data_IF_795744200411
#
_entry.id   IF_795744200411
#
_cell.length_a   1.000
_cell.length_b   1.000
_cell.length_c   1.000
_cell.angle_alpha   90.00
_cell.angle_beta   90.00
_cell.angle_gamma   90.00
#
_symmetry.space_group_name_H-M   'P 1'
#
loop_
_entity.id
_entity.type
_entity.pdbx_description
1 polymer ?
#
# COMPACT_ATOMS: atom_id res chain seq x y z
N UNK A 1 -2.10 -22.56 12.30
CA UNK A 1 -0.32 -22.40 12.10
C UNK A 1 -0.52 -22.15 10.29
N UNK A 2 0.76 -21.78 10.22
CA UNK A 2 1.10 -21.44 8.82
C UNK A 2 2.36 -22.88 8.36
N UNK A 3 1.94 -23.36 7.10
CA UNK A 3 2.26 -24.54 6.85
C UNK A 3 3.86 -24.01 6.18
N UNK A 4 4.69 -24.38 6.16
CA UNK A 4 6.37 -24.40 6.02
C UNK A 4 6.42 -24.72 4.26
N UNK A 5 6.54 -23.31 3.72
CA UNK A 5 6.99 -23.61 2.55
C UNK A 5 8.28 -23.53 1.56
N UNK A 6 9.07 -22.78 1.95
CA UNK A 6 11.08 -22.37 1.54
C UNK A 6 11.47 -21.50 2.73
N UNK A 7 12.66 -21.89 2.89
CA UNK A 7 13.45 -21.25 3.11
C UNK A 7 13.06 -19.56 3.39
N UNK A 8 13.57 -18.76 4.05
CA UNK A 8 13.34 -17.55 4.25
C UNK A 8 14.75 -16.52 3.11
N UNK A 9 13.78 -15.52 2.08
CA UNK A 9 14.16 -15.18 1.42
C UNK A 9 14.03 -16.05 0.09
N UNK A 10 14.13 -17.14 0.02
CA UNK A 10 14.02 -18.04 -1.46
C UNK A 10 12.28 -18.18 -2.58
N UNK A 11 11.79 -17.54 -1.89
CA UNK A 11 10.46 -17.23 -2.18
C UNK A 11 9.45 -16.07 -1.62
N UNK A 12 9.10 -15.45 -2.93
CA UNK A 12 7.91 -14.52 -2.34
C UNK A 12 6.52 -14.92 -2.59
N UNK A 13 6.07 -14.71 -1.59
CA UNK A 13 4.21 -14.95 -0.84
C UNK A 13 3.67 -13.81 -0.98
N UNK A 14 2.78 -13.38 -1.42
CA UNK A 14 1.71 -12.08 -1.14
C UNK A 14 0.66 -13.11 -0.03
N UNK A 15 0.55 -13.13 1.08
CA UNK A 15 -0.39 -12.88 1.97
C UNK A 15 -0.63 -12.38 3.56
N UNK A 16 -1.73 -12.59 3.61
CA UNK A 16 -2.07 -11.80 5.07
C UNK A 16 -1.64 -12.00 6.50
N UNK A 17 -0.79 -13.34 6.62
CA UNK A 17 -0.19 -13.20 7.72
C UNK A 17 0.83 -12.33 8.42
N UNK A 18 1.77 -12.44 7.76
CA UNK A 18 2.63 -10.45 8.08
C UNK A 18 2.34 -9.89 8.87
N UNK A 19 1.30 -9.25 7.95
CA UNK A 19 1.11 -8.01 8.19
C UNK A 19 0.13 -7.25 9.47
N UNK A 20 -0.79 -8.69 9.32
CA UNK A 20 -1.99 -9.05 10.72
C UNK A 20 -0.91 -9.13 12.02
N UNK A 21 0.41 -9.43 12.47
CA UNK A 21 1.14 -9.30 12.70
C UNK A 21 1.51 -7.88 13.26
N UNK A 22 1.89 -6.87 12.70
CA UNK A 22 2.26 -5.43 12.49
C UNK A 22 1.39 -4.60 14.08
N UNK A 23 0.27 -4.71 13.62
CA UNK A 23 -0.64 -4.14 15.16
C UNK A 23 0.16 -4.05 16.21
N UNK A 24 0.19 -5.94 16.43
CA UNK A 24 0.68 -6.56 17.52
C UNK A 24 2.40 -6.09 17.67
N UNK A 25 3.88 -5.90 16.66
CA UNK A 25 4.64 -5.34 17.35
C UNK A 25 4.66 -3.91 17.55
N UNK A 26 3.34 -2.92 16.43
CA UNK A 26 3.38 -1.59 17.26
C UNK A 26 3.06 -1.07 18.60
N UNK A 27 1.83 -1.79 18.83
CA UNK A 27 1.22 -1.68 20.41
C UNK A 27 2.20 -2.25 21.17
N UNK A 28 3.13 -3.48 21.23
CA UNK A 28 4.27 -3.70 22.33
C UNK A 28 5.39 -2.79 21.90
N UNK A 29 5.96 -2.04 20.97
CA UNK A 29 6.97 -1.18 21.19
C UNK A 29 6.31 0.15 21.01
N UNK A 30 5.22 0.39 21.70
CA UNK A 30 4.50 1.66 21.44
C UNK A 30 3.90 2.45 23.18
N UNK A 31 3.64 0.80 23.60
CA UNK A 31 2.80 0.46 24.84
C UNK A 31 1.32 1.32 24.42
N UNK A 32 0.75 1.67 23.44
CA UNK A 32 -0.05 2.08 22.64
C UNK A 32 -0.90 0.86 21.76
N UNK A 33 -2.14 1.41 22.16
CA UNK A 33 -3.04 0.19 21.03
C UNK A 33 -3.09 1.01 19.37
N UNK A 34 -3.15 0.19 18.44
CA UNK A 34 -3.11 0.96 17.49
C UNK A 34 -3.91 2.54 17.04
N UNK A 35 -5.31 1.64 17.29
CA UNK A 35 -6.47 3.18 17.27
C UNK A 35 -5.84 4.46 17.95
N UNK A 36 -5.14 4.37 18.99
CA UNK A 36 -5.24 5.60 19.98
C UNK A 36 -3.46 6.30 18.76
N UNK A 37 -2.74 5.27 18.67
CA UNK A 37 -1.49 5.84 18.37
C UNK A 37 -1.70 6.82 16.61
N UNK A 38 -2.34 5.86 15.82
CA UNK A 38 -2.97 6.25 14.82
C UNK A 38 -3.58 7.82 14.78
N UNK A 39 -4.78 7.62 16.27
CA UNK A 39 -5.22 8.77 16.37
C UNK A 39 -4.32 10.11 16.24
N UNK A 40 -3.03 10.04 17.43
CA UNK A 40 -2.28 11.05 18.01
C UNK A 40 -1.44 11.22 16.29
N UNK A 41 -0.51 9.95 16.00
CA UNK A 41 0.53 10.38 14.92
C UNK A 41 0.19 10.78 13.74
N UNK A 42 -1.12 9.99 13.05
CA UNK A 42 -1.96 10.53 11.67
C UNK A 42 -2.99 10.93 11.63
N UNK A 43 -4.27 11.00 12.44
CA UNK A 43 -5.04 11.49 12.11
C UNK A 43 -5.63 12.90 12.90
N UNK A 44 -4.45 12.98 14.09
CA UNK A 44 -4.52 14.81 14.12
C UNK A 44 -4.01 15.37 13.45
N UNK A 45 -2.64 15.10 13.16
CA UNK A 45 -2.07 15.83 12.23
C UNK A 45 -2.47 16.34 11.11
N UNK A 46 -2.89 14.84 9.92
CA UNK A 46 -3.57 15.31 9.03
C UNK A 46 -5.20 15.18 8.71
N UNK A 47 -5.97 15.84 9.94
CA UNK A 47 -7.26 15.66 10.15
C UNK A 47 -8.08 14.58 9.41
N UNK A 48 -7.15 13.68 9.30
CA UNK A 48 -7.81 12.51 9.01
C UNK A 48 -9.31 11.62 9.46
N UNK A 49 -10.24 11.29 9.28
CA UNK A 49 -11.03 10.33 10.34
C UNK A 49 -10.96 8.53 9.88
N UNK A 50 -11.36 8.01 10.83
CA UNK A 50 -11.86 6.39 10.63
C UNK A 50 -11.25 5.76 11.58
N UNK A 51 -11.06 4.53 11.82
CA UNK A 51 -10.23 3.24 12.87
C UNK A 51 -10.07 2.52 12.52
N UNK A 52 -9.52 1.50 13.13
CA UNK A 52 -9.09 0.14 12.93
C UNK A 52 -10.21 -0.47 13.91
N UNK A 53 -10.56 -1.50 13.45
CA UNK A 53 -11.81 -2.40 13.41
C UNK A 53 -11.18 -3.83 13.08
N UNK A 54 -11.37 -4.96 13.87
CA UNK A 54 -10.97 -6.54 13.44
C UNK A 54 -12.57 -6.90 12.77
N UNK A 55 -11.70 -7.82 11.63
CA UNK A 55 -12.28 -8.68 10.94
C UNK A 55 -11.75 -10.07 10.86
N UNK A 56 -12.20 -10.75 11.27
CA UNK A 56 -12.17 -12.12 11.25
C UNK A 56 -10.87 -12.03 11.68
N UNK A 57 -9.47 -12.18 11.17
CA UNK A 57 -8.03 -12.36 11.99
C UNK A 57 -7.43 -11.32 11.39
N UNK A 58 -8.72 -9.94 10.54
CA UNK A 58 -7.36 -8.89 9.98
C UNK A 58 -7.93 -7.64 10.86
N UNK A 59 -6.97 -6.47 10.82
CA UNK A 59 -7.01 -5.06 11.01
C UNK A 59 -7.70 -4.49 9.85
N UNK A 60 -8.54 -4.16 9.54
CA UNK A 60 -9.02 -3.13 8.74
C UNK A 60 -8.73 -1.87 9.21
N UNK A 61 -8.44 -0.85 8.05
CA UNK A 61 -8.70 0.52 8.45
C UNK A 61 -9.95 1.28 7.84
N UNK A 62 -11.04 1.73 8.37
CA UNK A 62 -12.46 2.26 7.91
C UNK A 62 -12.12 3.48 7.77
N UNK A 63 -12.67 4.03 6.50
CA UNK A 63 -12.26 5.51 6.37
C UNK A 63 -13.38 5.49 5.10
N UNK A 64 -13.20 7.41 4.76
CA UNK A 64 -14.02 7.80 3.96
C UNK A 64 -12.75 8.40 2.40
N UNK A 65 -13.31 8.42 1.63
CA UNK A 65 -12.25 9.22 0.45
C UNK A 65 -11.63 9.77 0.45
N UNK A 66 -12.28 10.86 1.16
CA UNK A 66 -11.92 12.86 1.74
C UNK A 66 -10.17 12.26 2.04
N UNK A 67 -10.55 10.83 3.52
CA UNK A 67 -9.55 11.09 4.15
C UNK A 67 -8.21 9.90 4.10
N UNK A 68 -8.95 9.13 2.87
CA UNK A 68 -7.87 7.87 2.26
C UNK A 68 -7.01 9.29 1.00
N UNK A 69 -7.46 10.25 0.50
CA UNK A 69 -7.21 11.28 -0.31
C UNK A 69 -5.94 12.04 0.48
N UNK A 70 -6.22 12.74 1.71
CA UNK A 70 -5.46 13.18 2.94
C UNK A 70 -4.20 12.48 3.09
N UNK A 71 -4.39 11.13 3.66
CA UNK A 71 -3.04 10.19 3.35
C UNK A 71 -2.23 9.96 2.06
N UNK A 72 -3.20 9.46 0.86
CA UNK A 72 -1.92 10.00 -0.04
C UNK A 72 -1.53 11.39 -0.50
N UNK A 73 -2.04 12.60 0.03
CA UNK A 73 -1.46 14.09 -0.01
C UNK A 73 -0.21 13.79 0.87
N UNK A 74 -0.56 13.21 2.01
CA UNK A 74 0.35 12.92 3.31
C UNK A 74 2.12 12.76 2.50
N UNK A 75 1.85 10.69 1.94
CA UNK A 75 2.66 10.22 0.97
C UNK A 75 3.02 10.99 -0.45
N UNK A 76 2.15 11.89 -0.87
CA UNK A 76 2.56 12.75 -1.84
C UNK A 76 4.10 13.41 -1.64
N UNK A 77 3.35 14.15 -0.60
CA UNK A 77 4.35 15.24 0.31
C UNK A 77 5.50 14.69 0.91
N UNK A 78 6.10 13.36 0.46
CA UNK A 78 7.01 12.11 0.86
C UNK A 78 7.36 12.28 3.07
N UNK A 79 6.26 11.88 3.34
CA UNK A 79 5.53 11.73 4.49
C UNK A 79 5.74 13.30 5.28
N UNK A 80 5.58 14.55 4.81
CA UNK A 80 5.72 15.50 5.37
C UNK A 80 4.43 16.65 5.25
N UNK A 81 3.74 16.87 6.26
CA UNK A 81 2.16 17.85 6.63
C UNK A 81 2.35 19.17 7.19
N UNK A 82 2.18 20.01 6.72
CA UNK A 82 1.97 21.33 6.78
C UNK A 82 3.64 21.63 7.17
N UNK A 83 4.62 21.55 6.78
CA UNK A 83 5.97 21.80 6.82
C UNK A 83 6.70 20.87 7.90
N UNK A 84 5.49 19.56 9.26
CA UNK A 84 5.84 18.84 9.34
C UNK A 84 6.36 17.52 8.86
N UNK A 85 7.65 17.06 8.82
CA UNK A 85 7.92 15.60 9.21
C UNK A 85 7.22 14.40 9.61
N UNK A 86 5.79 13.76 9.29
CA UNK A 86 5.30 12.60 10.09
C UNK A 86 6.03 11.58 9.86
N UNK A 87 6.50 10.90 8.61
CA UNK A 87 7.15 10.24 8.33
C UNK A 87 8.28 10.08 8.14
N UNK A 88 9.18 9.43 8.71
CA UNK A 88 10.75 9.38 8.89
C UNK A 88 11.21 9.53 7.40
N UNK A 89 11.88 9.99 6.84
CA UNK A 89 12.24 10.13 5.69
C UNK A 89 13.38 9.45 4.65
N UNK A 90 14.00 8.10 5.94
CA UNK A 90 14.83 7.52 5.61
C UNK A 90 14.08 6.20 5.24
N UNK A 91 13.17 6.14 6.11
CA UNK A 91 12.24 5.00 6.13
C UNK A 91 11.40 5.11 5.29
N UNK A 92 10.91 6.74 4.46
CA UNK A 92 9.96 6.83 3.69
C UNK A 92 10.37 6.01 2.33
N UNK A 93 12.05 6.47 2.18
CA UNK A 93 12.75 6.22 1.12
C UNK A 93 12.77 4.87 0.54
N UNK A 94 12.98 3.85 1.81
CA UNK A 94 12.76 2.58 1.73
C UNK A 94 11.39 1.82 1.73
N UNK A 95 10.42 2.51 2.04
CA UNK A 95 9.18 1.54 2.00
C UNK A 95 8.85 1.97 0.33
N UNK A 96 8.92 3.05 -0.67
CA UNK A 96 8.14 3.28 -1.82
C UNK A 96 9.69 2.78 -2.63
N UNK A 97 10.47 1.73 -2.44
CA UNK A 97 11.77 1.46 -3.20
C UNK A 97 11.33 -0.26 -3.11
N UNK A 98 12.48 -1.05 -4.22
CA UNK A 98 12.21 -2.45 -4.15
C UNK A 98 12.81 -2.99 -3.11
N UNK A 99 12.12 -4.12 -1.84
CA UNK A 99 12.79 -4.00 -1.00
C UNK A 99 13.19 -5.10 -1.12
N UNK A 100 12.95 -6.01 -1.75
CA UNK A 100 13.77 -7.68 -1.90
C UNK A 100 13.62 -8.17 -3.41
N UNK A 101 14.36 -8.73 -4.04
CA UNK A 101 15.01 -9.05 -5.12
C UNK A 101 14.38 -10.35 -5.83
N UNK A 102 12.84 -11.03 -5.31
CA UNK A 102 12.21 -11.87 -5.82
C UNK A 102 10.88 -11.15 -6.71
N UNK A 103 10.46 -9.80 -6.06
CA UNK A 103 9.37 -9.01 -6.70
C UNK A 103 9.80 -7.66 -6.86
N UNK A 104 10.43 -7.78 -7.94
CA UNK A 104 10.57 -5.82 -8.09
C UNK A 104 9.81 -4.76 -7.77
N UNK A 105 8.54 -4.98 -8.52
CA UNK A 105 7.50 -4.39 -8.25
C UNK A 105 6.79 -4.28 -6.72
N UNK A 106 7.61 -4.75 -5.92
CA UNK A 106 6.88 -4.73 -4.21
C UNK A 106 8.14 -3.74 -3.12
N UNK A 107 7.43 -3.14 -2.52
CA UNK A 107 8.31 -2.36 -1.34
C UNK A 107 7.35 -2.73 -0.09
N UNK A 108 7.25 -1.90 1.32
CA UNK A 108 7.05 -2.07 1.95
C UNK A 108 5.49 -1.91 2.25
N UNK A 109 4.68 -3.13 1.71
CA UNK A 109 3.40 -2.60 1.45
C UNK A 109 2.79 -1.98 0.19
N UNK A 110 3.90 -1.55 -0.44
CA UNK A 110 3.06 -0.72 -1.46
C UNK A 110 3.54 -1.01 -3.32
N UNK A 111 2.62 -1.63 -3.84
CA UNK A 111 3.20 -1.63 -4.98
C UNK A 111 3.99 -1.08 -6.04
N UNK A 112 4.71 -1.17 -6.87
CA UNK A 112 6.06 -0.16 -7.69
C UNK A 112 5.89 -0.60 -9.27
N UNK A 113 5.21 0.72 -10.27
CA UNK A 113 5.15 0.47 -11.11
C UNK A 113 6.51 0.91 -11.92
N UNK A 114 6.66 0.82 -13.19
CA UNK A 114 7.87 1.00 -14.22
C UNK A 114 9.03 0.02 -13.50
N UNK A 115 8.93 -1.14 -12.88
CA UNK A 115 9.52 -1.93 -12.74
C UNK A 115 10.15 -2.92 -13.75
N UNK A 116 11.06 -3.82 -13.75
CA UNK A 116 11.70 -4.69 -15.01
C UNK A 116 10.41 -5.65 -15.04
N UNK A 117 9.94 -6.13 -13.97
CA UNK A 117 9.35 -7.39 -13.29
C UNK A 117 8.73 -6.89 -12.22
N UNK A 118 7.45 -8.11 -12.07
CA UNK A 118 6.16 -7.95 -11.18
C UNK A 118 6.04 -9.81 -10.80
N UNK A 119 5.41 -9.98 -9.95
CA UNK A 119 4.47 -10.54 -9.25
C UNK A 119 3.54 -10.84 -8.99
N UNK A 120 2.37 -11.46 -9.11
CA UNK A 120 0.73 -11.73 -9.07
C UNK A 120 1.05 -12.72 -7.38
N UNK A 121 -0.35 -12.08 -6.59
CA UNK A 121 -0.32 -12.65 -5.54
C UNK A 121 -0.78 -14.48 -6.01
N UNK A 122 -0.49 -15.25 -5.42
CA UNK A 122 -0.46 -17.04 -6.01
C UNK A 122 -0.02 -17.43 -6.84
N UNK A 123 1.30 -16.73 -7.53
CA UNK A 123 1.75 -17.22 -8.54
C UNK A 123 3.76 -16.80 -8.13
N UNK A 124 4.05 -17.85 -8.71
CA UNK A 124 5.61 -18.00 -8.90
C UNK A 124 6.52 -16.86 -10.11
N UNK A 125 5.32 -16.86 -10.99
CA UNK A 125 5.79 -16.75 -12.19
C UNK A 125 6.03 -15.00 -12.27
N UNK A 126 7.10 -14.67 -12.83
CA UNK A 126 7.78 -13.39 -12.94
C UNK A 126 7.39 -12.83 -14.24
N UNK A 127 6.33 -11.88 -13.93
CA UNK A 127 6.44 -11.48 -15.14
C UNK A 127 6.67 -9.83 -15.70
N UNK A 128 7.78 -10.23 -17.48
CA UNK A 128 8.05 -8.25 -17.28
C UNK A 128 7.61 -7.39 -17.70
N UNK A 129 7.97 -6.48 -17.21
CA UNK A 129 8.04 -4.67 -17.40
C UNK A 129 6.81 -4.71 -16.33
N UNK A 130 6.22 -3.48 -16.43
CA UNK A 130 4.90 -2.72 -15.05
C UNK A 130 3.74 -3.55 -14.88
N UNK A 131 3.61 -3.61 -13.97
CA UNK A 131 2.08 -4.17 -13.68
C UNK A 131 0.59 -3.06 -14.51
N UNK A 132 1.28 -1.77 -14.69
CA UNK A 132 0.57 -1.00 -15.01
C UNK A 132 0.80 0.13 -15.70
N UNK A 133 0.99 -0.63 -16.99
CA UNK A 133 1.83 0.17 -18.21
C UNK A 133 1.09 1.47 -18.70
N UNK A 134 -0.04 1.75 -18.40
CA UNK A 134 -0.97 2.86 -18.85
C UNK A 134 -0.73 4.13 -17.60
N UNK A 135 -0.01 3.73 -16.46
CA UNK A 135 0.37 4.86 -15.37
C UNK A 135 1.49 4.92 -15.43
N UNK A 136 2.35 6.30 -14.99
CA UNK A 136 4.00 6.68 -15.17
C UNK A 136 4.48 5.71 -14.41
N UNK A 137 5.73 5.60 -15.02
CA UNK A 137 6.76 4.54 -14.03
C UNK A 137 6.93 4.91 -12.80
N UNK A 138 7.01 5.94 -12.43
CA UNK A 138 7.26 6.92 -11.09
C UNK A 138 6.21 6.36 -10.46
N UNK A 139 4.85 5.87 -10.40
CA UNK A 139 3.73 5.42 -10.13
C UNK A 139 4.03 4.27 -8.85
N UNK A 140 3.48 4.69 -7.76
CA UNK A 140 3.18 3.47 -6.57
C UNK A 140 2.23 3.47 -6.00
N UNK A 141 1.57 2.40 -5.23
CA UNK A 141 -0.07 2.10 -5.26
C UNK A 141 0.06 1.39 -3.59
N UNK A 142 -1.13 1.49 -2.78
CA UNK A 142 -1.61 0.28 -1.84
C UNK A 142 -2.76 -0.07 -2.52
N UNK A 143 -2.63 -1.11 -3.17
CA UNK A 143 -4.04 -1.99 -3.73
C UNK A 143 -4.54 -2.95 -2.89
N UNK A 144 -5.53 -2.98 -2.79
CA UNK A 144 -6.42 -3.62 -0.97
C UNK A 144 -7.39 -4.65 -1.96
N UNK A 145 -7.87 -5.21 -1.04
CA UNK A 145 -8.88 -6.59 -1.33
C UNK A 145 -10.66 -5.23 -1.76
N UNK A 146 -10.84 -6.07 -2.35
CA UNK A 146 -12.09 -5.54 -2.76
C UNK A 146 -12.08 -4.10 -4.30
N UNK A 147 -11.05 -3.99 -4.75
CA UNK A 147 -10.38 -3.21 -5.56
C UNK A 147 -10.24 -1.30 -4.92
N UNK A 148 -9.52 -1.33 -3.68
CA UNK A 148 -9.56 -0.46 -2.45
C UNK A 148 -8.10 0.02 -3.26
N UNK A 149 -8.23 1.32 -3.61
CA UNK A 149 -7.05 1.83 -4.36
C UNK A 149 -6.40 3.27 -3.61
N UNK A 150 -5.30 3.68 -3.27
CA UNK A 150 -4.75 4.26 -3.18
C UNK A 150 -3.22 5.16 -4.09
N UNK A 151 -3.35 5.49 -5.19
CA UNK A 151 -2.16 5.23 -6.34
C UNK A 151 -1.80 7.01 -6.09
N UNK A 152 -0.47 7.23 -5.85
CA UNK A 152 0.30 8.37 -6.26
C UNK A 152 1.57 8.21 -7.17
N UNK A 153 1.83 9.40 -7.91
CA UNK A 153 2.58 9.73 -9.26
C UNK A 153 2.79 10.77 -8.82
N UNK A 154 4.09 10.59 -8.21
CA UNK A 154 5.06 11.94 -7.99
C UNK A 154 5.20 12.93 -8.82
N UNK A 155 5.65 12.37 -9.84
CA UNK A 155 5.94 13.55 -11.30
C UNK A 155 5.49 13.86 -11.71
N UNK A 156 3.90 13.90 -11.50
CA UNK A 156 2.45 14.19 -12.19
C UNK A 156 1.69 14.76 -11.22
N UNK A 157 2.39 15.04 -9.57
CA UNK A 157 1.86 15.59 -8.91
C UNK A 157 0.58 15.46 -8.42
N UNK A 158 0.52 13.69 -8.76
CA UNK A 158 -1.16 13.29 -8.83
C UNK A 158 -1.53 12.23 -7.83
N UNK A 159 -2.43 12.03 -6.93
CA UNK A 159 -3.03 11.40 -5.66
C UNK A 159 -4.49 11.12 -6.61
N UNK A 160 -4.84 9.68 -7.08
CA UNK A 160 -5.84 9.05 -7.21
C UNK A 160 -6.36 8.25 -6.45
N UNK A 161 -7.63 8.56 -5.63
CA UNK A 161 -8.18 7.42 -4.90
C UNK A 161 -9.49 6.84 -5.28
N UNK A 162 -9.19 4.60 -5.18
CA UNK A 162 -10.77 4.36 -5.45
C UNK A 162 -11.27 3.83 -4.54
N UNK A 163 -12.53 3.90 -3.77
CA UNK A 163 -13.12 2.95 -3.01
C UNK A 163 -14.82 2.47 -3.42
N UNK A 164 -14.63 1.25 -2.98
CA UNK A 164 -16.11 1.01 -3.76
C UNK A 164 -16.32 -0.94 -3.56
N UNK A 165 -16.93 -1.51 -4.50
CA UNK A 165 -16.97 -2.86 -4.85
C UNK A 165 -15.87 -2.82 -5.50
N UNK A 166 -15.45 -4.66 -5.00
CA UNK A 166 -14.78 -5.27 -6.03
C UNK A 166 -15.15 -5.53 -7.53
N UNK A 167 -14.27 -5.11 -8.51
CA UNK A 167 -14.31 -5.15 -10.08
C UNK A 167 -14.78 -6.76 -10.28
N UNK A 168 -13.88 -7.72 -9.55
CA UNK A 168 -13.90 -8.77 -9.92
C UNK A 168 -13.46 -9.59 -8.61
N UNK A 169 -12.96 -10.70 -9.07
CA UNK A 169 -12.73 -11.75 -7.43
C UNK A 169 -10.74 -11.69 -7.41
N UNK A 170 -10.33 -10.89 -7.98
CA UNK A 170 -8.64 -10.80 -7.71
C UNK A 170 -8.57 -10.41 -6.89
N UNK A 171 -7.22 -10.80 -6.01
CA UNK A 171 -6.56 -10.27 -4.32
C UNK A 171 -6.19 -9.00 -4.44
N UNK A 172 -5.61 -8.73 -5.48
CA UNK A 172 -4.95 -7.45 -6.04
C UNK A 172 -5.33 -6.79 -7.43
N UNK A 173 -6.13 -6.12 -7.54
CA UNK A 173 -6.53 -5.80 -9.21
C UNK A 173 -6.11 -4.97 -9.55
N UNK A 174 -5.24 -5.16 -10.77
CA UNK A 174 -3.91 -4.36 -11.31
C UNK A 174 -4.43 -4.37 -12.42
N UNK A 175 -5.01 -4.87 -13.37
CA UNK A 175 -6.38 -4.65 -14.13
C UNK A 175 -7.20 -3.24 -13.91
N UNK A 176 -7.91 -3.30 -12.92
CA UNK A 176 -8.69 -1.68 -12.44
C UNK A 176 -7.12 -0.62 -12.55
N UNK A 177 -6.45 -0.85 -12.08
CA UNK A 177 -5.73 0.02 -11.12
C UNK A 177 -4.85 0.61 -13.00
N UNK A 178 -4.61 -0.48 -13.55
CA UNK A 178 -4.09 0.25 -15.06
C UNK A 178 -5.56 1.06 -15.73
N UNK A 179 -6.49 0.22 -15.70
CA UNK A 179 -7.46 1.14 -16.58
C UNK A 179 -7.73 2.57 -16.18
N UNK A 180 -7.85 2.48 -14.94
CA UNK A 180 -7.91 3.93 -14.09
C UNK A 180 -7.15 4.88 -14.80
N UNK A 181 -5.98 4.44 -14.86
CA UNK A 181 -5.03 5.40 -15.05
C UNK A 181 -4.79 5.54 -16.73
N UNK A 182 -5.55 4.90 -17.29
CA UNK A 182 -5.75 4.49 -18.96
C UNK A 182 -6.70 5.86 -19.03
N UNK A 183 -7.97 5.76 -18.56
CA UNK A 183 -8.99 6.85 -17.85
C UNK A 183 -8.15 8.66 -17.88
N UNK A 184 -7.36 8.25 -16.69
CA UNK A 184 -6.99 9.42 -16.67
C UNK A 184 -5.70 10.21 -18.00
N UNK A 185 -5.27 9.56 -18.56
CA UNK A 185 -4.55 9.76 -19.98
C UNK A 185 -5.33 10.04 -20.99
N UNK A 186 -6.80 10.34 -20.81
CA UNK A 186 -7.61 10.37 -22.22
C UNK A 186 -8.26 11.80 -22.04
#
# INVERSE_FOLDING_TARGET
CLDYLADAGTRWAYHNAPYTLLDNVLENATSQNLNTYTQLKLKNPTGMTGGWATVDYDNVFYSNVRSMARFGLLIQGNGAWNGNQLINSTYFNEMINTSQTLNKSYGYLWWLNGKQSFMVPTSQIVFPGSYAPDAPDDMFAGIGKNGQIVSIAPGRGLVVIRMGDAPDSSEVPFTLCNQIWQKINE
#
